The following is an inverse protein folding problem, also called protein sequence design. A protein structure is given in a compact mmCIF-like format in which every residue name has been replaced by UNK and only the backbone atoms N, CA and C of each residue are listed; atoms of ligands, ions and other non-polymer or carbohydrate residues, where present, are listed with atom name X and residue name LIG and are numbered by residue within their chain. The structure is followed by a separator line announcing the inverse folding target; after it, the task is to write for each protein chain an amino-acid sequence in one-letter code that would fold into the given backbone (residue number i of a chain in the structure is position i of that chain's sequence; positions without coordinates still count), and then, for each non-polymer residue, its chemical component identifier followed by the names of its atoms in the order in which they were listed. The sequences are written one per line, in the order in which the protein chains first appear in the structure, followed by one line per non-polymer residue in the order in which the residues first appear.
data_IF_209159735576
#
_entry.id   IF_209159735576
#
_cell.length_a   1.000
_cell.length_b   1.000
_cell.length_c   1.000
_cell.angle_alpha   90.00
_cell.angle_beta   90.00
_cell.angle_gamma   90.00
#
_symmetry.space_group_name_H-M   'P 1'
#
loop_
_entity.id
_entity.type
_entity.pdbx_description
1 polymer ?
#
# COMPACT_ATOMS: atom_id res chain seq x y z
N UNK A 1 -13.89 -8.41 -0.47
CA UNK A 1 -12.52 -8.79 -0.89
C UNK A 1 -11.74 -7.17 -0.52
N UNK A 2 -10.81 -7.64 0.67
CA UNK A 2 -10.25 -6.38 1.04
C UNK A 2 -8.83 -6.32 0.22
N UNK A 3 -8.27 -5.93 -0.19
CA UNK A 3 -7.10 -5.27 -0.95
C UNK A 3 -6.08 -5.38 0.18
N UNK A 4 -4.78 -6.09 -0.84
CA UNK A 4 -3.47 -6.56 0.54
C UNK A 4 -2.87 -5.26 0.64
N UNK A 5 -2.41 -4.62 -0.13
CA UNK A 5 -2.46 -3.55 0.08
C UNK A 5 -2.58 -2.31 1.51
N UNK A 6 -3.87 -2.47 1.25
CA UNK A 6 -5.28 -1.85 1.95
C UNK A 6 -4.58 -2.76 3.73
N UNK A 7 -4.42 -4.21 3.75
CA UNK A 7 -4.61 -4.58 4.55
C UNK A 7 -3.01 -4.62 5.40
N UNK A 8 -2.02 -4.35 4.34
CA UNK A 8 -0.40 -4.80 4.65
C UNK A 8 -0.07 -3.12 5.36
N UNK A 9 -0.73 -1.89 5.06
CA UNK A 9 -0.75 -0.75 5.18
C UNK A 9 -1.40 -0.33 6.96
N UNK A 10 -2.41 -1.36 7.18
CA UNK A 10 -3.39 -1.22 8.52
C UNK A 10 -2.16 -1.78 9.41
N UNK A 11 -1.97 -3.22 9.15
CA UNK A 11 -0.82 -3.96 10.13
C UNK A 11 0.45 -2.84 10.44
N UNK A 12 0.98 -2.46 9.36
CA UNK A 12 1.87 -1.16 9.68
C UNK A 12 1.67 0.26 10.75
N UNK A 13 0.40 0.35 10.48
CA UNK A 13 -0.23 1.26 11.26
C UNK A 13 -0.07 2.61 10.41
N UNK A 14 -0.27 2.10 9.29
CA UNK A 14 0.02 3.96 8.20
C UNK A 14 -1.21 3.93 7.64
N UNK A 15 -1.53 5.59 7.12
CA UNK A 15 -2.70 6.12 6.72
C UNK A 15 -2.24 5.92 5.36
N UNK A 16 -3.03 6.37 4.14
CA UNK A 16 -2.92 5.78 2.94
C UNK A 16 -2.09 7.41 2.60
N UNK A 17 -2.23 8.81 3.35
CA UNK A 17 -1.42 9.82 2.97
C UNK A 17 -0.09 9.64 3.33
N UNK A 18 0.37 9.28 4.21
CA UNK A 18 1.77 8.67 4.92
C UNK A 18 2.22 7.50 4.14
N UNK A 19 1.47 6.32 3.40
CA UNK A 19 1.93 5.37 2.15
C UNK A 19 2.30 6.32 0.92
N UNK A 20 1.63 7.22 1.02
CA UNK A 20 1.54 7.97 -0.83
C UNK A 20 2.89 8.85 -0.40
N UNK A 21 3.20 9.49 0.64
CA UNK A 21 4.31 10.33 0.88
C UNK A 21 5.35 9.64 0.74
N UNK A 22 5.10 8.38 1.45
CA UNK A 22 6.86 7.75 1.82
C UNK A 22 6.84 6.68 0.52
N UNK A 23 6.81 6.62 -0.54
CA UNK A 23 6.59 5.66 -1.84
C UNK A 23 5.99 6.21 -3.19
N UNK A 24 5.76 7.89 -2.74
CA UNK A 24 5.99 8.60 -3.92
C UNK A 24 4.63 8.34 -5.18
N UNK A 25 3.56 7.37 -4.66
CA UNK A 25 2.40 6.76 -5.35
C UNK A 25 1.45 8.08 -4.77
N UNK A 26 0.84 8.87 -5.91
CA UNK A 26 -0.19 9.15 -6.04
C UNK A 26 -1.22 8.91 -5.36
N UNK A 27 -2.03 9.64 -4.07
CA UNK A 27 -2.98 9.33 -3.13
C UNK A 27 -4.44 8.53 -3.36
N UNK A 28 -4.83 9.22 -5.23
CA UNK A 28 -5.66 8.75 -5.86
C UNK A 28 -5.30 7.16 -6.22
N UNK A 29 -4.28 7.25 -6.74
CA UNK A 29 -3.86 5.55 -7.45
C UNK A 29 -3.63 4.26 -6.31
N UNK A 30 -3.64 5.07 -4.76
CA UNK A 30 -3.47 3.96 -3.97
C UNK A 30 -4.84 3.92 -3.33
N UNK A 31 -6.05 5.26 -3.28
CA UNK A 31 -6.90 4.79 -3.19
C UNK A 31 -7.92 4.08 -4.27
N UNK A 32 -7.57 3.96 -5.69
CA UNK A 32 -8.19 3.28 -6.42
C UNK A 32 -7.81 1.74 -6.57
N UNK A 33 -6.45 1.45 -5.84
CA UNK A 33 -6.34 -0.20 -5.90
C UNK A 33 -6.47 -0.80 -4.79
N UNK A 34 -7.10 -0.11 -3.82
CA UNK A 34 -7.64 -0.24 -1.96
C UNK A 34 -8.95 -0.43 -2.26
N UNK A 35 -9.24 0.46 -2.68
CA UNK A 35 -11.44 0.24 -3.53
C UNK A 35 -11.56 -0.82 -4.93
N UNK A 36 -10.58 -1.48 -5.08
CA UNK A 36 -10.58 -2.21 -6.30
C UNK A 36 -11.00 -1.47 -7.33
N UNK A 37 -11.05 -0.33 -8.09
CA UNK A 37 -11.68 0.57 -9.10
C UNK A 37 -10.09 0.15 -10.13
N UNK A 38 -9.03 0.22 -9.49
CA UNK A 38 -7.93 -0.48 -10.62
C UNK A 38 -7.13 -1.55 -9.89
N UNK A 39 -7.06 -2.81 -10.51
CA UNK A 39 -5.15 -3.86 -10.42
C UNK A 39 -4.28 -3.29 -10.36
N UNK A 40 -3.54 -2.93 -9.39
CA UNK A 40 -1.94 -2.63 -9.53
C UNK A 40 -1.41 -3.59 -10.15
N UNK A 41 -0.01 -3.81 -11.02
CA UNK A 41 0.29 -4.50 -11.20
C UNK A 41 0.76 -5.38 -10.74
N UNK A 42 1.01 -6.76 -11.05
CA UNK A 42 1.56 -7.86 -9.92
C UNK A 42 2.97 -7.03 -9.38
N UNK A 43 4.09 -6.95 -9.98
CA UNK A 43 4.96 -6.18 -9.75
C UNK A 43 5.09 -5.16 -8.91
N UNK A 44 4.13 -4.15 -8.52
CA UNK A 44 3.76 -3.16 -7.51
C UNK A 44 3.47 -3.22 -6.86
N UNK A 45 2.18 -4.58 -6.53
CA UNK A 45 1.79 -4.99 -5.59
C UNK A 45 2.47 -5.96 -4.28
N UNK A 46 3.70 -6.41 -5.30
CA UNK A 46 4.89 -7.08 -4.48
C UNK A 46 5.60 -6.26 -4.01
N UNK A 47 6.35 -5.60 -4.50
CA UNK A 47 7.34 -4.61 -4.15
C UNK A 47 6.95 -3.75 -2.78
N UNK A 48 5.05 -2.98 -3.40
CA UNK A 48 5.06 -2.33 -2.42
C UNK A 48 4.68 -2.70 -0.77
N UNK A 49 3.75 -4.35 -1.15
CA UNK A 49 3.62 -4.65 0.14
C UNK A 49 4.93 -5.25 0.85
N UNK A 50 6.29 -5.73 0.34
CA UNK A 50 7.31 -6.42 0.95
C UNK A 50 8.08 -4.73 1.62
N UNK A 51 8.10 -3.70 0.76
CA UNK A 51 8.29 -2.30 1.16
C UNK A 51 7.82 -1.80 2.82
N UNK A 52 6.09 -2.00 2.54
CA UNK A 52 5.56 -1.84 3.78
C UNK A 52 6.09 -2.96 5.33
N UNK A 53 6.10 -4.03 4.73
CA UNK A 53 6.30 -5.37 5.85
C UNK A 53 7.64 -4.96 6.45
N UNK A 54 9.04 -4.80 5.78
CA UNK A 54 10.16 -4.18 6.11
C UNK A 54 9.99 -3.20 7.44
N UNK A 55 8.54 -2.18 6.91
CA UNK A 55 8.79 -1.09 7.60
C UNK A 55 8.30 -1.40 8.87
N UNK A 56 7.24 -2.55 9.18
CA UNK A 56 6.79 -3.09 9.95
C UNK A 56 7.38 -3.67 11.46
N UNK A 57 8.43 -4.68 10.43
CA UNK A 57 9.71 -5.24 10.90
C UNK A 57 10.55 -4.52 11.92
N UNK A 58 11.17 -3.53 11.39
CA UNK A 58 12.07 -2.41 12.29
C UNK A 58 11.39 -1.22 13.38
N UNK A 59 9.97 -2.03 13.65
CA UNK A 59 9.11 -0.97 14.56
C UNK A 59 8.89 -1.69 16.40
#
# INVERSE_FOLDING_TARGET
MDCKIKQARLAAGLTQAELSRRFEIPLGTLAHWEKGDRTPPVWAEKLLIDAINRINENK
#
